data_IF_680245473720
#
_entry.id   IF_680245473720
#
_cell.length_a   1.000
_cell.length_b   1.000
_cell.length_c   1.000
_cell.angle_alpha   90.00
_cell.angle_beta   90.00
_cell.angle_gamma   90.00
#
_symmetry.space_group_name_H-M   'P 1'
#
loop_
_entity.id
_entity.type
_entity.pdbx_description
1 polymer ?
#
# COMPACT_ATOMS: atom_id res chain seq x y z
N UNK A 1 19.42 50.69 19.59
CA UNK A 1 18.80 50.77 20.98
C UNK A 1 17.60 50.00 20.11
N UNK A 2 17.25 48.67 20.06
CA UNK A 2 17.85 47.26 20.76
C UNK A 2 17.01 46.79 21.53
N UNK A 3 16.61 45.46 21.19
CA UNK A 3 16.46 44.19 21.45
C UNK A 3 16.24 44.05 22.91
N UNK A 4 15.52 42.88 23.73
CA UNK A 4 15.40 41.78 22.85
C UNK A 4 14.52 41.01 23.77
N UNK A 5 13.31 40.13 23.04
CA UNK A 5 12.61 39.16 23.57
C UNK A 5 12.08 37.97 23.03
N UNK A 6 13.01 36.75 23.24
CA UNK A 6 12.95 36.14 22.73
C UNK A 6 11.44 34.93 23.18
N UNK A 7 10.82 34.45 22.24
CA UNK A 7 9.71 33.15 22.49
C UNK A 7 10.06 32.44 21.23
N UNK A 8 10.79 31.72 21.19
CA UNK A 8 11.28 30.50 20.33
C UNK A 8 9.44 30.38 20.40
N UNK A 9 9.22 29.91 19.11
CA UNK A 9 8.09 29.32 18.89
C UNK A 9 8.58 29.04 17.38
N UNK A 10 9.51 27.77 17.31
CA UNK A 10 9.94 27.38 15.58
C UNK A 10 8.33 26.75 15.12
N UNK A 11 8.25 27.86 14.09
CA UNK A 11 7.63 27.10 13.26
C UNK A 11 8.14 25.96 11.82
N UNK A 12 8.46 24.88 12.38
CA UNK A 12 8.99 24.23 11.53
C UNK A 12 7.40 23.98 10.91
N UNK A 13 7.66 24.05 9.60
CA UNK A 13 6.85 23.43 8.51
C UNK A 13 6.77 21.91 8.55
N UNK A 14 6.52 21.13 8.95
CA UNK A 14 6.55 19.70 8.90
C UNK A 14 5.14 19.11 9.10
N UNK A 15 4.87 18.64 8.44
CA UNK A 15 3.66 17.86 7.75
C UNK A 15 2.62 17.45 9.29
N UNK A 16 1.28 17.70 8.75
CA UNK A 16 0.49 17.63 9.67
C UNK A 16 0.00 16.76 10.79
N UNK A 17 0.48 16.69 11.46
CA UNK A 17 -0.37 16.01 13.02
C UNK A 17 -1.71 15.97 12.83
N UNK A 18 -2.09 15.41 12.03
CA UNK A 18 -3.90 14.89 11.42
C UNK A 18 -3.98 13.88 12.29
N UNK A 19 -4.39 14.28 14.13
CA UNK A 19 -5.07 13.09 15.08
C UNK A 19 -6.41 12.82 14.72
N UNK A 20 -7.14 12.37 13.29
CA UNK A 20 -8.65 11.84 13.34
C UNK A 20 -8.44 10.59 14.03
N UNK A 21 -9.20 11.04 15.29
CA UNK A 21 -9.74 10.05 15.91
C UNK A 21 -11.02 9.52 15.06
N UNK A 22 -10.95 8.80 13.99
CA UNK A 22 -12.45 8.42 13.40
C UNK A 22 -11.76 6.78 14.00
N UNK A 23 -12.69 6.38 14.69
CA UNK A 23 -12.68 4.66 14.94
C UNK A 23 -11.88 4.22 13.73
N UNK A 24 -10.50 3.37 14.25
CA UNK A 24 -10.13 3.14 13.02
C UNK A 24 -10.37 1.68 12.44
N UNK A 25 -11.55 1.63 12.24
CA UNK A 25 -12.60 0.45 11.32
C UNK A 25 -11.75 -0.44 10.36
N UNK A 26 -10.72 0.10 9.70
CA UNK A 26 -9.62 -0.11 8.61
C UNK A 26 -8.56 0.27 8.46
N UNK A 27 -7.60 -0.39 9.00
CA UNK A 27 -5.76 -0.51 8.32
C UNK A 27 -5.63 -0.60 6.84
N UNK A 28 -4.29 0.06 6.94
CA UNK A 28 -3.78 -0.03 5.71
C UNK A 28 -1.98 -0.62 5.64
N UNK A 29 -1.99 -1.52 4.71
CA UNK A 29 -0.68 -2.30 5.10
C UNK A 29 0.36 -1.64 3.90
N UNK A 30 1.28 -1.36 3.44
CA UNK A 30 2.39 -0.98 2.41
C UNK A 30 3.35 -1.70 2.60
N UNK A 31 3.49 -2.23 1.62
CA UNK A 31 5.17 -2.99 1.64
C UNK A 31 5.72 -2.46 0.33
N UNK A 32 6.90 -2.59 0.27
CA UNK A 32 7.98 -2.73 -1.43
C UNK A 32 8.27 -4.46 -1.50
N UNK A 33 8.16 -4.63 -2.64
CA UNK A 33 8.66 -6.07 -3.42
C UNK A 33 9.92 -5.96 -4.40
N UNK A 34 10.88 -6.81 -4.58
CA UNK A 34 11.32 -6.92 -5.43
C UNK A 34 11.15 -8.65 -6.26
N UNK A 35 10.11 -9.18 -5.68
CA UNK A 35 9.50 -10.55 -6.46
C UNK A 35 9.17 -10.17 -7.88
N UNK A 36 9.44 -11.29 -8.66
CA UNK A 36 8.59 -11.25 -10.30
C UNK A 36 7.15 -12.14 -9.85
N UNK A 37 6.23 -11.67 -10.43
CA UNK A 37 4.82 -12.25 -10.64
C UNK A 37 4.64 -12.66 -11.95
N UNK A 38 4.19 -13.74 -12.41
CA UNK A 38 3.34 -13.94 -13.20
C UNK A 38 2.06 -13.42 -13.09
N UNK A 39 1.43 -13.35 -14.37
CA UNK A 39 -0.20 -12.96 -14.18
C UNK A 39 -0.83 -13.55 -13.19
N UNK A 40 -1.00 -15.45 -13.53
CA UNK A 40 -1.67 -16.16 -12.65
C UNK A 40 -1.36 -15.92 -11.20
N UNK A 41 -0.36 -16.21 -10.79
CA UNK A 41 0.26 -15.89 -9.44
C UNK A 41 -0.13 -14.91 -8.80
N UNK A 42 -0.55 -13.65 -9.47
CA UNK A 42 -0.66 -12.50 -9.09
C UNK A 42 -2.67 -12.45 -9.06
N UNK A 43 -3.35 -13.09 -9.74
CA UNK A 43 -4.78 -13.83 -10.01
C UNK A 43 -4.88 -14.31 -8.67
N UNK A 44 -4.64 -15.50 -8.03
CA UNK A 44 -4.57 -16.25 -7.18
C UNK A 44 -4.28 -15.37 -6.23
N UNK A 45 -3.55 -14.65 -6.21
CA UNK A 45 -3.21 -14.25 -4.68
C UNK A 45 -4.35 -12.72 -4.44
N UNK A 46 -4.75 -11.98 -5.81
CA UNK A 46 -6.07 -11.20 -5.31
C UNK A 46 -7.26 -12.13 -5.21
N UNK A 47 -7.30 -13.04 -5.61
CA UNK A 47 -8.33 -13.91 -5.55
C UNK A 47 -8.52 -14.24 -3.88
N UNK A 48 -7.68 -15.02 -3.32
CA UNK A 48 -7.07 -14.95 -1.64
C UNK A 48 -7.92 -13.85 -1.14
N UNK A 49 -7.12 -12.60 -1.51
CA UNK A 49 -7.92 -11.15 -0.79
C UNK A 49 -9.14 -10.65 -0.49
N UNK A 50 -9.96 -11.45 -1.98
CA UNK A 50 -10.93 -11.04 -2.25
C UNK A 50 -12.08 -11.61 -1.26
N UNK A 51 -11.45 -12.56 -0.80
CA UNK A 51 -12.11 -13.52 0.71
C UNK A 51 -11.81 -13.50 2.10
N UNK A 52 -10.93 -12.09 2.13
CA UNK A 52 -10.95 -11.44 3.36
C UNK A 52 -11.62 -10.45 3.93
N UNK A 53 -10.78 -9.58 4.83
CA UNK A 53 -11.37 -8.33 4.88
C UNK A 53 -10.85 -7.38 4.73
N UNK A 54 -10.58 -7.13 3.31
CA UNK A 54 -10.08 -6.30 2.29
C UNK A 54 -11.29 -5.75 1.98
N UNK A 55 -11.02 -4.04 1.63
CA UNK A 55 -11.78 -3.21 0.90
C UNK A 55 -11.20 -2.70 -0.46
N UNK A 56 -9.67 -2.60 -0.04
CA UNK A 56 -8.81 -2.53 -1.31
C UNK A 56 -7.68 -2.93 -1.22
N UNK A 57 -7.59 -3.48 -2.55
CA UNK A 57 -5.53 -4.21 -2.77
C UNK A 57 -5.35 -3.15 -3.80
N UNK A 58 -4.39 -2.16 -4.25
CA UNK A 58 -3.93 -2.33 -5.32
C UNK A 58 -2.02 -2.07 -5.17
N UNK A 59 -1.45 -1.64 -6.33
CA UNK A 59 0.12 -2.01 -6.73
C UNK A 59 0.50 -1.69 -7.76
N UNK A 60 1.59 -2.09 -8.09
CA UNK A 60 2.14 -2.28 -9.28
C UNK A 60 3.09 -3.54 -8.66
N UNK A 61 3.64 -4.52 -9.46
CA UNK A 61 5.10 -5.48 -9.21
C UNK A 61 5.48 -5.73 -10.32
N UNK A 62 6.59 -6.60 -10.68
CA UNK A 62 7.73 -6.71 -11.77
C UNK A 62 7.04 -7.56 -11.83
N UNK A 63 7.29 -7.90 -13.39
CA UNK A 63 6.51 -9.15 -14.29
C UNK A 63 8.01 -10.02 -14.37
N UNK A 64 8.10 -11.69 -14.67
CA UNK A 64 8.86 -11.88 -15.23
C UNK A 64 9.33 -11.85 -16.53
N UNK A 65 8.68 -10.77 -16.98
CA UNK A 65 8.93 -10.37 -18.77
C UNK A 65 9.82 -8.52 -18.60
N UNK A 66 9.79 -7.55 -19.11
CA UNK A 66 10.12 -6.28 -19.59
C UNK A 66 9.00 -5.35 -18.70
N UNK A 67 7.55 -5.31 -18.57
CA UNK A 67 6.58 -5.18 -18.30
C UNK A 67 6.02 -5.22 -16.94
N UNK A 68 5.38 -4.64 -16.02
CA UNK A 68 5.08 -4.42 -14.98
C UNK A 68 3.78 -4.80 -14.84
N UNK A 69 2.83 -5.49 -13.86
CA UNK A 69 1.59 -5.88 -13.38
C UNK A 69 0.93 -4.79 -12.58
N UNK A 70 0.20 -4.08 -12.93
CA UNK A 70 -0.81 -3.16 -12.15
C UNK A 70 -1.80 -4.07 -11.82
N UNK A 71 -2.16 -3.64 -10.65
CA UNK A 71 -3.53 -4.32 -9.90
C UNK A 71 -4.23 -3.64 -9.52
N UNK A 72 -5.89 -3.36 -9.21
CA UNK A 72 -6.49 -3.14 -8.58
C UNK A 72 -8.07 -3.89 -8.18
N UNK A 73 -7.93 -4.15 -6.96
CA UNK A 73 -8.78 -5.11 -6.18
C UNK A 73 -10.23 -4.12 -4.79
N UNK A 74 -11.15 -4.25 -5.35
CA UNK A 74 -12.15 -3.96 -4.95
C UNK A 74 -12.91 -5.44 -3.55
N UNK A 75 -13.80 -5.29 -3.29
CA UNK A 75 -14.70 -6.46 -3.23
C UNK A 75 -15.37 -6.50 -4.08
N UNK A 76 -15.09 -8.46 -4.52
CA UNK A 76 -15.83 -8.92 -5.63
C UNK A 76 -15.26 -8.94 -7.04
N UNK A 77 -14.44 -8.06 -6.99
CA UNK A 77 -13.91 -7.72 -8.70
C UNK A 77 -12.34 -7.68 -8.55
N UNK A 78 -11.21 -7.74 -9.34
CA UNK A 78 -9.88 -7.37 -9.36
C UNK A 78 -9.74 -7.01 -10.77
N UNK A 79 -8.96 -6.20 -10.96
CA UNK A 79 -8.48 -6.07 -12.46
C UNK A 79 -6.77 -5.98 -12.07
N UNK A 80 -5.66 -6.83 -13.49
CA UNK A 80 -4.42 -7.15 -14.08
C UNK A 80 -4.25 -6.04 -15.35
N UNK A 81 -3.51 -5.15 -15.25
CA UNK A 81 -3.25 -4.21 -16.48
C UNK A 81 -1.49 -4.92 -16.39
N UNK A 82 -1.45 -4.85 -17.51
CA UNK A 82 0.23 -4.58 -18.47
C UNK A 82 0.34 -2.75 -18.08
N UNK A 83 1.24 -2.40 -17.19
CA UNK A 83 1.74 -0.45 -17.29
C UNK A 83 3.14 -0.53 -17.12
N UNK A 84 3.60 1.11 -17.21
CA UNK A 84 4.84 1.23 -17.09
C UNK A 84 6.10 0.66 -16.34
N UNK A 85 7.29 0.03 -16.78
CA UNK A 85 8.17 -0.05 -15.93
C UNK A 85 8.49 0.86 -15.08
N UNK A 86 8.14 0.40 -13.67
CA UNK A 86 8.83 1.18 -12.48
C UNK A 86 10.44 -0.04 -11.76
N UNK A 87 10.89 1.31 -10.55
CA UNK A 87 12.13 0.67 -9.92
C UNK A 87 12.11 -0.63 -9.36
N UNK A 88 10.32 -0.47 -8.46
CA UNK A 88 10.28 -1.43 -7.19
C UNK A 88 9.22 -1.80 -7.33
N UNK A 89 8.22 -2.76 -6.86
CA UNK A 89 7.21 -3.44 -6.14
C UNK A 89 6.41 -2.53 -5.31
N UNK A 90 5.49 -2.00 -5.40
CA UNK A 90 4.71 -1.31 -4.05
C UNK A 90 3.00 -1.79 -4.15
N UNK A 91 2.87 -2.44 -3.01
CA UNK A 91 1.55 -3.15 -2.61
C UNK A 91 1.14 -2.32 -1.60
N UNK A 92 -0.52 -1.96 -1.83
CA UNK A 92 -1.24 -1.25 -0.71
C UNK A 92 -2.44 -2.24 -0.10
N UNK A 93 -2.43 -2.84 0.54
CA UNK A 93 -3.49 -3.14 0.86
C UNK A 93 -4.63 -2.32 2.22
N UNK A 94 -5.79 -2.18 1.92
CA UNK A 94 -6.77 -1.62 3.19
C UNK A 94 -7.85 -2.14 3.58
N UNK A 95 -8.09 -3.00 4.28
CA UNK A 95 -9.22 -3.43 4.70
C UNK A 95 -9.26 -3.88 6.76
N UNK A 96 -10.19 -4.64 7.23
CA UNK A 96 -10.58 -4.44 8.43
C UNK A 96 -10.17 -5.37 9.03
N UNK A 97 -9.35 -5.34 10.05
CA UNK A 97 -8.64 -6.52 11.53
C UNK A 97 -7.51 -7.72 10.63
N UNK A 98 -7.18 -6.52 9.54
CA UNK A 98 -6.21 -7.55 8.68
C UNK A 98 -4.21 -7.14 9.08
N UNK A 99 -4.05 -8.53 9.01
CA UNK A 99 -2.36 -8.49 9.55
C UNK A 99 -1.42 -8.86 8.65
N UNK A 100 -0.53 -7.63 9.09
CA UNK A 100 0.73 -7.13 8.09
C UNK A 100 1.36 -8.59 7.63
N UNK A 101 1.63 -9.15 8.64
CA UNK A 101 2.53 -10.35 8.37
C UNK A 101 1.84 -11.32 7.30
N UNK A 102 0.68 -10.96 7.89
CA UNK A 102 0.09 -12.40 6.69
C UNK A 102 -0.48 -11.88 5.05
N UNK A 103 -0.40 -10.24 4.96
CA UNK A 103 -0.36 -9.98 4.04
C UNK A 103 0.89 -9.92 2.81
N UNK A 104 2.18 -9.99 4.03
CA UNK A 104 3.35 -10.07 3.51
C UNK A 104 3.55 -11.46 2.86
N UNK A 105 3.32 -12.13 4.30
CA UNK A 105 3.41 -13.85 3.27
C UNK A 105 2.63 -14.35 2.07
N UNK A 106 1.24 -13.78 1.80
CA UNK A 106 0.63 -14.11 0.93
C UNK A 106 1.45 -13.31 -0.46
N UNK A 107 1.94 -12.07 -0.36
CA UNK A 107 2.59 -11.66 -1.49
C UNK A 107 3.56 -11.97 -1.57
N UNK A 108 4.77 -12.56 -0.70
CA UNK A 108 6.37 -12.74 -0.88
C UNK A 108 6.53 -14.30 -0.31
N UNK A 109 5.60 -14.96 -0.04
CA UNK A 109 6.29 -16.61 -0.19
C UNK A 109 5.70 -17.18 -1.27
#
# INVERSE_FOLDING_TARGET
HECCGHHDHDHECCGGHHHHHADEVFQSIGFDTAKKYSKGELSDILNKLSNENVLRAKGFVDSDDTDWWYFDLVPEEFEIRLGKPMYTGKICVIGKDIDENKMKELFLG
#
